data_IF_183357182224
#
_entry.id   IF_183357182224
#
_cell.length_a   1.000
_cell.length_b   1.000
_cell.length_c   1.000
_cell.angle_alpha   90.00
_cell.angle_beta   90.00
_cell.angle_gamma   90.00
#
_symmetry.space_group_name_H-M   'P 1'
#
loop_
_entity.id
_entity.type
_entity.pdbx_description
1 polymer ?
#
# COMPACT_ATOMS: atom_id res chain seq x y z
N UNK A 1 0.79 -2.60 -14.14
CA UNK A 1 0.09 -1.19 -14.41
C UNK A 1 1.20 -0.26 -14.09
N UNK A 2 1.91 0.81 -14.29
CA UNK A 2 2.34 1.77 -13.35
C UNK A 2 1.35 3.33 -13.06
N UNK A 3 1.43 2.94 -11.79
CA UNK A 3 0.36 4.14 -10.90
C UNK A 3 1.55 5.47 -10.49
N UNK A 4 1.34 6.83 -10.43
CA UNK A 4 1.40 7.33 -9.50
C UNK A 4 0.52 7.89 -8.61
N UNK A 5 1.23 8.35 -7.56
CA UNK A 5 0.48 8.42 -6.10
C UNK A 5 1.18 9.22 -5.38
N UNK A 6 1.01 10.30 -4.46
CA UNK A 6 1.16 10.91 -3.53
C UNK A 6 1.67 10.35 -2.25
N UNK A 7 2.90 10.63 -1.98
CA UNK A 7 2.90 9.67 -0.57
C UNK A 7 1.57 9.76 0.86
N UNK A 8 1.57 10.93 0.81
CA UNK A 8 0.05 11.03 1.59
C UNK A 8 -1.09 10.80 1.35
N UNK A 9 -1.75 10.48 -0.18
CA UNK A 9 -2.65 9.58 -0.36
C UNK A 9 -2.39 7.75 -0.19
N UNK A 10 -1.22 7.59 -0.12
CA UNK A 10 -0.79 6.28 -0.53
C UNK A 10 -0.96 5.54 1.27
N UNK A 11 -0.43 7.15 2.26
CA UNK A 11 -0.67 6.81 3.68
C UNK A 11 -1.96 7.07 4.12
N UNK A 12 -2.60 7.71 3.15
CA UNK A 12 -4.18 7.36 3.69
C UNK A 12 -5.02 6.63 2.97
N UNK A 13 -4.50 5.33 2.52
CA UNK A 13 -5.29 4.36 1.85
C UNK A 13 -4.96 3.38 2.94
N UNK A 14 -3.43 3.41 3.20
CA UNK A 14 -2.84 2.78 4.47
C UNK A 14 -3.32 2.65 5.85
N UNK A 15 -3.97 3.86 6.38
CA UNK A 15 -4.73 4.45 7.58
C UNK A 15 -6.21 3.95 7.54
N UNK A 16 -6.94 4.02 6.20
CA UNK A 16 -8.33 3.61 6.08
C UNK A 16 -8.01 1.83 6.31
N UNK A 17 -7.94 1.43 5.94
CA UNK A 17 -7.84 -0.35 6.13
C UNK A 17 -7.83 -0.73 7.39
N UNK A 18 -8.82 -1.66 7.54
CA UNK A 18 -8.69 -2.25 8.66
C UNK A 18 -7.72 -3.35 9.47
N UNK A 19 -7.88 -3.49 10.58
CA UNK A 19 -6.53 -4.43 11.01
C UNK A 19 -6.88 -5.60 10.39
N UNK A 20 -5.25 -6.15 10.39
CA UNK A 20 -5.41 -7.59 9.30
C UNK A 20 -5.42 -7.65 8.03
N UNK A 21 -5.81 -6.28 7.82
CA UNK A 21 -5.58 -6.11 5.70
C UNK A 21 -4.38 -6.84 5.68
N UNK A 22 -3.12 -6.26 6.02
CA UNK A 22 -2.11 -6.02 5.60
C UNK A 22 -1.50 -7.62 5.62
N UNK A 23 -2.49 -8.33 6.62
CA UNK A 23 -1.70 -9.91 6.81
C UNK A 23 -2.82 -10.61 5.73
N UNK A 24 -4.11 -10.32 5.25
CA UNK A 24 -4.52 -10.76 4.37
C UNK A 24 -4.02 -10.16 2.80
N UNK A 25 -3.22 -9.15 2.83
CA UNK A 25 -2.40 -8.72 1.06
C UNK A 25 -1.12 -10.14 1.03
N UNK A 26 -0.27 -9.59 2.39
CA UNK A 26 0.62 -10.79 2.47
C UNK A 26 0.61 -12.41 2.02
N UNK A 27 -0.47 -12.83 2.43
CA UNK A 27 -0.74 -14.24 2.64
C UNK A 27 -1.13 -14.61 1.39
N UNK A 28 -1.74 -14.05 0.68
CA UNK A 28 -2.45 -13.46 -1.06
C UNK A 28 -1.33 -13.39 -1.98
N UNK A 29 -0.27 -12.89 -1.76
CA UNK A 29 1.00 -12.62 -2.78
C UNK A 29 2.16 -13.49 -1.81
N UNK A 30 1.87 -13.93 -1.15
CA UNK A 30 3.17 -14.94 -0.45
C UNK A 30 4.30 -14.58 -0.09
N UNK A 31 3.92 -12.90 0.29
CA UNK A 31 4.96 -12.44 1.03
C UNK A 31 4.88 -11.72 2.21
N UNK A 32 5.83 -11.40 2.86
CA UNK A 32 5.96 -10.66 4.04
C UNK A 32 4.77 -9.07 4.05
N UNK A 33 4.92 -9.32 5.89
CA UNK A 33 3.55 -8.02 6.08
C UNK A 33 4.27 -7.12 6.09
N UNK A 34 5.68 -7.33 6.37
CA UNK A 34 6.51 -6.17 5.99
C UNK A 34 6.93 -5.48 4.76
N UNK A 35 7.00 -6.64 3.73
CA UNK A 35 6.54 -6.17 2.33
C UNK A 35 5.56 -4.93 2.16
N UNK A 36 4.33 -5.78 2.45
CA UNK A 36 3.29 -5.06 2.26
C UNK A 36 3.48 -3.72 2.83
N UNK A 37 3.74 -3.43 4.19
CA UNK A 37 4.26 -2.24 4.97
C UNK A 37 5.18 -1.34 4.39
N UNK A 38 5.88 -1.79 3.53
CA UNK A 38 7.35 -1.00 2.61
C UNK A 38 6.58 -0.14 1.60
N UNK A 39 6.04 -1.11 1.12
CA UNK A 39 4.99 -0.82 -0.32
C UNK A 39 4.01 0.73 -0.04
N UNK A 40 3.67 0.88 1.00
CA UNK A 40 2.78 2.03 1.88
C UNK A 40 3.70 2.90 2.50
N UNK A 41 5.07 2.93 2.24
CA UNK A 41 5.83 3.83 2.67
C UNK A 41 6.25 3.51 4.01
N UNK A 42 6.32 2.65 4.26
CA UNK A 42 6.97 2.01 5.74
C UNK A 42 8.29 2.73 5.42
N UNK A 43 8.48 3.30 5.97
CA UNK A 43 10.36 4.06 6.57
C UNK A 43 11.25 2.75 6.78
N UNK A 44 11.31 1.63 6.65
CA UNK A 44 12.45 0.86 6.48
C UNK A 44 13.22 0.37 5.40
N UNK A 45 13.74 1.26 4.60
CA UNK A 45 14.46 0.71 3.25
C UNK A 45 15.92 -0.02 3.91
N UNK A 46 15.97 0.18 5.06
CA UNK A 46 17.27 -0.78 5.74
C UNK A 46 16.89 -2.35 5.37
N UNK A 47 15.63 -2.74 5.57
CA UNK A 47 15.42 -4.78 5.00
C UNK A 47 13.54 -4.29 4.60
N UNK A 48 14.66 -5.30 3.03
CA UNK A 48 13.06 -5.11 2.71
C UNK A 48 13.35 -5.48 0.67
N UNK A 49 13.33 -6.95 0.09
CA UNK A 49 13.51 -6.67 -0.66
C UNK A 49 12.84 -5.30 -1.79
N UNK A 50 12.92 -4.56 -3.04
CA UNK A 50 13.08 -3.88 -3.96
C UNK A 50 11.46 -4.20 -4.61
N UNK A 51 10.34 -3.96 -4.30
CA UNK A 51 8.91 -4.17 -4.49
C UNK A 51 8.67 -2.86 -5.64
N UNK A 52 9.32 -2.67 -6.34
CA UNK A 52 9.16 -1.60 -7.59
C UNK A 52 8.47 -0.42 -7.13
N UNK A 53 8.83 0.15 -6.03
CA UNK A 53 8.57 1.42 -5.39
C UNK A 53 9.58 2.55 -5.65
N UNK A 54 8.87 3.64 -6.69
CA UNK A 54 9.90 4.91 -6.80
C UNK A 54 9.58 5.83 -6.40
N UNK A 55 10.21 6.48 -5.33
CA UNK A 55 10.28 7.63 -4.53
C UNK A 55 11.16 8.44 -4.82
N UNK A 56 9.82 9.72 -4.89
CA UNK A 56 11.00 10.97 -5.55
C UNK A 56 10.31 12.12 -3.92
N UNK A 57 11.48 12.82 -3.56
CA UNK A 57 11.68 13.62 -2.54
C UNK A 57 10.84 14.92 -3.02
N UNK A 58 10.07 15.56 -2.42
CA UNK A 58 9.42 16.31 -2.57
C UNK A 58 8.83 17.14 -1.82
N UNK A 59 7.69 18.44 -1.88
CA UNK A 59 7.02 19.14 -0.80
C UNK A 59 5.50 17.92 -0.68
N UNK A 60 5.23 17.93 0.74
CA UNK A 60 4.06 16.81 1.11
C UNK A 60 4.56 15.39 1.09
N UNK A 61 5.98 15.07 1.12
CA UNK A 61 6.82 13.73 1.29
C UNK A 61 6.54 12.91 0.28
N UNK A 62 6.88 13.83 -0.70
CA UNK A 62 7.24 13.25 -2.39
C UNK A 62 6.15 12.56 -3.12
N UNK A 63 6.66 12.14 -4.45
CA UNK A 63 5.68 11.12 -5.17
C UNK A 63 6.01 9.86 -5.25
N UNK A 64 5.27 8.68 -5.07
CA UNK A 64 5.40 7.62 -5.02
C UNK A 64 5.04 6.50 -6.26
N UNK A 65 5.76 6.19 -7.21
CA UNK A 65 5.44 5.46 -8.84
C UNK A 65 5.73 4.02 -8.29
N UNK A 66 4.18 3.73 -8.29
CA UNK A 66 4.31 1.98 -8.18
C UNK A 66 4.34 1.49 -9.64
N UNK A 67 5.32 1.01 -9.71
CA UNK A 67 5.39 -0.14 -10.70
C UNK A 67 4.32 -1.47 -11.24
N UNK A 68 4.09 -2.04 -9.40
CA UNK A 68 3.48 -3.14 -9.36
C UNK A 68 2.05 -2.55 -8.96
N UNK A 69 1.19 -2.75 -8.89
CA UNK A 69 -0.73 -2.18 -8.46
C UNK A 69 -0.88 -3.08 -7.73
N UNK A 70 -0.46 -4.55 -7.76
CA UNK A 70 -1.34 -5.00 -7.29
C UNK A 70 -2.00 -5.01 -5.46
N UNK A 71 -0.78 -4.77 -4.86
CA UNK A 71 -1.07 -4.33 -3.47
C UNK A 71 -1.52 -3.02 -3.62
N UNK A 72 -2.16 -2.60 -3.95
CA UNK A 72 -2.81 -1.07 -4.25
C UNK A 72 -4.17 -1.70 -4.55
N UNK A 73 -4.51 -2.53 -5.64
CA UNK A 73 -6.27 -2.86 -6.28
C UNK A 73 -6.27 -3.96 -4.74
N UNK A 74 -5.48 -4.79 -4.27
CA UNK A 74 -5.93 -5.33 -3.21
C UNK A 74 -6.68 -4.16 -2.05
N UNK A 75 -5.98 -4.03 -1.62
CA UNK A 75 -6.28 -2.57 -0.15
C UNK A 75 -7.29 -1.84 -0.71
N UNK A 76 -7.76 -1.40 -2.11
CA UNK A 76 -8.89 -0.16 -2.47
C UNK A 76 -9.93 -1.63 -2.60
N UNK A 77 -10.16 -2.85 -2.71
CA UNK A 77 -11.34 -4.05 -2.74
C UNK A 77 -11.70 -4.02 -1.53
N UNK A 78 -10.41 -3.92 -0.56
CA UNK A 78 -10.68 -4.89 0.85
C UNK A 78 -11.67 -3.22 1.26
N UNK A 79 -11.10 -2.06 0.81
CA UNK A 79 -11.80 -0.62 1.87
C UNK A 79 -13.50 -1.03 1.53
N UNK A 80 -13.42 -1.04 -0.05
CA UNK A 80 -14.80 -1.39 -1.03
C UNK A 80 -15.34 -2.54 -0.33
N UNK A 81 -14.94 -3.31 0.18
CA UNK A 81 -16.07 -4.56 0.75
C UNK A 81 -16.02 -3.80 2.13
N UNK A 82 -15.00 -3.46 3.25
CA UNK A 82 -15.36 -2.88 4.26
C UNK A 82 -16.56 -1.78 4.14
N UNK A 83 -16.59 -0.84 3.60
CA UNK A 83 -17.70 0.29 3.22
C UNK A 83 -18.90 -0.62 2.89
N UNK A 84 -19.20 -1.35 1.79
CA UNK A 84 -19.98 -2.29 1.98
C UNK A 84 -20.44 -3.11 2.89
N UNK A 85 -20.03 -3.53 3.59
CA UNK A 85 -20.12 -4.03 4.96
C UNK A 85 -20.32 -3.34 6.23
N UNK A 86 -20.55 -2.00 6.03
CA UNK A 86 -20.72 -1.01 6.87
C UNK A 86 -22.04 -0.64 6.68
N UNK A 87 -23.11 -0.31 5.60
CA UNK A 87 -23.89 0.28 4.58
C UNK A 87 -24.59 -0.98 5.05
N UNK A 88 -24.60 -2.32 4.74
CA UNK A 88 -25.59 -2.86 5.20
C UNK A 88 -26.43 -3.47 6.66
#
# INVERSE_FOLDING_TARGET
MTKTISFNDLRRIKDSLPDGSMHKIADQLNCTVQTVRNYFGGSNYEFGQNCGVHIEPGPHGGIVVLDDTTIYDMAIAILEEQQAAKDA
#
